data_IF_906553869576
#
_entry.id   IF_906553869576
#
_cell.length_a   1.000
_cell.length_b   1.000
_cell.length_c   1.000
_cell.angle_alpha   90.00
_cell.angle_beta   90.00
_cell.angle_gamma   90.00
#
_symmetry.space_group_name_H-M   'P 1'
#
loop_
_entity.id
_entity.type
_entity.pdbx_description
1 polymer ?
#
# COMPACT_ATOMS: atom_id res chain seq x y z
N UNK A 1 -42.70 35.05 -25.37
CA UNK A 1 -42.67 34.76 -26.56
C UNK A 1 -41.56 33.90 -26.49
N UNK A 2 -42.11 32.86 -27.32
CA UNK A 2 -41.41 31.67 -28.08
C UNK A 2 -40.07 30.94 -27.15
N UNK A 3 -40.39 29.57 -26.22
CA UNK A 3 -39.32 28.21 -26.29
C UNK A 3 -38.78 28.07 -27.73
N UNK A 4 -37.83 28.01 -28.12
CA UNK A 4 -36.94 26.79 -29.65
C UNK A 4 -36.59 26.36 -29.07
N UNK A 5 -37.61 24.77 -29.54
CA UNK A 5 -37.04 23.31 -29.16
C UNK A 5 -36.48 23.28 -30.69
N UNK A 6 -35.39 22.81 -30.96
CA UNK A 6 -35.42 22.15 -32.28
C UNK A 6 -34.04 20.63 -31.97
N UNK A 7 -34.96 20.21 -32.37
CA UNK A 7 -34.35 18.42 -32.19
C UNK A 7 -33.20 18.24 -33.48
N UNK A 8 -32.44 17.84 -33.82
CA UNK A 8 -31.83 17.40 -35.35
C UNK A 8 -31.54 15.97 -34.53
N UNK A 9 -32.21 15.34 -35.86
CA UNK A 9 -32.36 13.81 -35.94
C UNK A 9 -31.14 12.97 -36.37
N UNK A 10 -31.60 11.93 -35.97
CA UNK A 10 -30.37 11.14 -35.83
C UNK A 10 -30.33 10.25 -37.57
N UNK A 11 -29.06 9.57 -38.27
CA UNK A 11 -29.12 8.61 -38.77
C UNK A 11 -28.53 7.58 -38.07
N UNK A 12 -29.23 6.32 -38.20
CA UNK A 12 -29.00 4.89 -37.56
C UNK A 12 -27.87 4.88 -39.03
N UNK A 13 -26.77 3.56 -38.46
CA UNK A 13 -26.71 2.33 -39.32
C UNK A 13 -25.11 2.18 -39.91
N UNK A 14 -24.41 1.62 -39.49
CA UNK A 14 -23.77 0.33 -40.32
C UNK A 14 -22.87 -0.10 -39.16
N UNK A 15 -23.75 -1.13 -38.51
CA UNK A 15 -22.89 -1.80 -37.99
C UNK A 15 -22.23 -2.87 -39.26
N UNK A 16 -21.28 -2.90 -39.34
CA UNK A 16 -20.27 -4.27 -39.89
C UNK A 16 -20.04 -5.39 -39.14
N UNK A 17 -21.32 -6.22 -38.92
CA UNK A 17 -21.28 -7.60 -38.61
C UNK A 17 -20.60 -8.84 -39.57
N UNK A 18 -19.71 -9.14 -39.20
CA UNK A 18 -18.88 -10.17 -40.40
C UNK A 18 -19.40 -12.04 -39.40
N UNK A 19 -20.01 -12.07 -40.87
CA UNK A 19 -20.61 -13.31 -40.87
C UNK A 19 -19.84 -14.84 -41.04
N UNK A 20 -19.55 -15.86 -39.86
CA UNK A 20 -18.89 -17.09 -40.36
C UNK A 20 -20.00 -18.16 -40.10
N UNK A 21 -19.95 -18.60 -41.05
CA UNK A 21 -21.49 -19.84 -40.97
C UNK A 21 -21.23 -21.37 -39.74
N UNK A 22 -21.85 -21.42 -39.40
CA UNK A 22 -21.90 -23.12 -38.84
C UNK A 22 -22.49 -23.94 -39.68
N UNK A 23 -22.36 -25.07 -39.59
CA UNK A 23 -23.31 -26.34 -39.97
C UNK A 23 -23.77 -27.25 -38.47
N UNK A 24 -25.30 -27.40 -39.29
CA UNK A 24 -25.80 -27.93 -37.97
C UNK A 24 -25.93 -29.79 -38.46
N UNK A 25 -26.02 -30.60 -37.19
CA UNK A 25 -27.39 -31.35 -36.71
C UNK A 25 -26.74 -32.24 -35.91
N UNK A 26 -27.18 -32.78 -34.97
CA UNK A 26 -28.72 -33.51 -34.30
C UNK A 26 -29.41 -33.47 -33.21
N UNK A 27 -30.13 -33.40 -32.87
CA UNK A 27 -31.54 -33.57 -32.29
C UNK A 27 -31.71 -34.62 -31.85
N UNK A 28 -31.82 -34.95 -30.10
CA UNK A 28 -32.64 -35.96 -29.24
C UNK A 28 -32.85 -35.51 -28.23
N UNK A 29 -33.59 -34.95 -27.46
CA UNK A 29 -35.13 -35.16 -26.80
C UNK A 29 -35.07 -36.00 -25.95
N UNK A 30 -35.15 -35.73 -24.56
CA UNK A 30 -36.12 -35.72 -23.35
C UNK A 30 -35.65 -37.12 -22.45
N UNK A 31 -36.10 -37.22 -21.33
CA UNK A 31 -36.68 -36.61 -20.40
C UNK A 31 -36.15 -35.97 -18.65
N UNK A 32 -37.08 -34.82 -18.25
CA UNK A 32 -36.51 -34.87 -17.20
C UNK A 32 -36.22 -35.61 -15.87
N UNK A 33 -35.79 -34.92 -15.01
CA UNK A 33 -35.60 -35.54 -13.26
C UNK A 33 -35.01 -34.24 -12.62
N UNK A 34 -36.49 -34.07 -11.80
CA UNK A 34 -36.62 -33.10 -10.75
C UNK A 34 -36.27 -33.57 -9.74
N UNK A 35 -34.85 -33.14 -9.20
CA UNK A 35 -35.11 -33.46 -7.82
C UNK A 35 -34.95 -31.74 -6.88
N UNK A 36 -36.14 -31.51 -6.12
CA UNK A 36 -36.22 -30.52 -4.96
C UNK A 36 -34.96 -30.46 -3.84
N UNK A 37 -33.36 -30.21 -4.59
CA UNK A 37 -32.63 -29.92 -3.27
C UNK A 37 -32.99 -28.67 -2.35
N UNK A 38 -34.06 -28.93 -1.76
CA UNK A 38 -33.92 -27.92 -0.34
C UNK A 38 -32.18 -27.30 0.24
N UNK A 39 -31.53 -26.37 -0.50
CA UNK A 39 -30.89 -25.97 0.41
C UNK A 39 -31.37 -24.63 1.47
N UNK A 40 -31.64 -24.73 2.24
CA UNK A 40 -31.67 -24.14 3.39
C UNK A 40 -30.64 -23.50 4.03
N UNK A 41 -29.54 -22.80 3.31
CA UNK A 41 -28.35 -22.46 3.83
C UNK A 41 -28.54 -21.46 5.15
N UNK A 42 -28.67 -21.93 5.96
CA UNK A 42 -28.72 -21.12 7.71
C UNK A 42 -27.17 -20.65 7.60
N UNK A 43 -26.88 -19.21 7.42
CA UNK A 43 -25.62 -18.43 7.52
C UNK A 43 -24.90 -18.26 8.94
N UNK A 44 -24.83 -19.38 9.40
CA UNK A 44 -24.03 -19.68 10.80
C UNK A 44 -23.03 -19.13 10.82
N UNK A 45 -22.45 -17.83 11.07
CA UNK A 45 -21.08 -17.34 11.25
C UNK A 45 -21.09 -18.27 12.53
N UNK A 46 -19.65 -19.30 11.96
CA UNK A 46 -19.46 -20.32 13.00
C UNK A 46 -17.99 -19.11 13.59
N UNK A 47 -18.36 -19.13 15.08
CA UNK A 47 -17.48 -18.47 15.85
C UNK A 47 -16.07 -19.56 15.80
N UNK A 48 -14.93 -19.00 15.48
CA UNK A 48 -13.80 -20.15 15.50
C UNK A 48 -13.62 -20.64 16.84
N UNK A 49 -13.03 -21.75 16.87
CA UNK A 49 -12.71 -22.57 18.16
C UNK A 49 -11.42 -22.09 18.65
N UNK A 50 -10.91 -22.35 20.03
CA UNK A 50 -9.73 -22.09 20.76
C UNK A 50 -8.82 -22.63 20.07
N UNK A 51 -8.82 -23.95 19.52
CA UNK A 51 -7.31 -24.40 18.71
C UNK A 51 -6.90 -23.77 17.58
N UNK A 52 -7.77 -22.94 16.21
CA UNK A 52 -7.76 -22.66 15.66
C UNK A 52 -7.38 -20.75 16.23
N UNK A 53 -8.11 -20.23 17.34
CA UNK A 53 -7.44 -19.16 17.28
C UNK A 53 -5.61 -18.95 17.89
N UNK A 54 -5.52 -20.37 18.32
CA UNK A 54 -4.02 -20.47 18.62
C UNK A 54 -3.20 -20.48 17.27
N UNK A 55 -3.71 -21.32 16.55
CA UNK A 55 -3.00 -21.48 15.22
C UNK A 55 -3.08 -20.65 15.01
N UNK A 56 -3.82 -19.27 14.55
CA UNK A 56 -3.67 -18.12 13.96
C UNK A 56 -2.94 -17.31 14.37
N UNK A 57 -2.75 -17.23 15.54
CA UNK A 57 -1.78 -16.26 16.59
C UNK A 57 -0.15 -17.13 16.44
N UNK A 58 -0.48 -17.95 16.31
CA UNK A 58 1.05 -19.15 16.00
C UNK A 58 1.81 -18.39 14.82
N UNK A 59 0.99 -18.53 13.72
CA UNK A 59 1.38 -18.10 12.20
C UNK A 59 1.46 -16.71 12.43
N UNK A 60 0.51 -15.81 12.87
CA UNK A 60 0.91 -14.25 13.18
C UNK A 60 3.03 -13.98 13.57
N UNK A 61 2.56 -14.52 14.72
CA UNK A 61 3.89 -15.07 15.67
C UNK A 61 5.48 -15.14 14.89
N UNK A 62 5.28 -16.10 13.77
CA UNK A 62 5.94 -16.69 13.14
C UNK A 62 6.04 -15.68 11.86
N UNK A 63 5.46 -15.27 11.39
CA UNK A 63 5.69 -14.25 10.56
C UNK A 63 6.00 -12.83 11.08
N UNK A 64 6.12 -12.80 12.03
CA UNK A 64 6.44 -11.17 12.68
C UNK A 64 7.71 -11.80 12.95
N UNK A 65 8.08 -12.68 13.48
CA UNK A 65 9.36 -12.88 13.99
C UNK A 65 10.35 -13.24 12.08
N UNK A 66 10.52 -13.97 10.92
CA UNK A 66 10.40 -13.60 10.11
C UNK A 66 10.46 -12.35 9.39
N UNK A 67 9.81 -11.38 9.79
CA UNK A 67 9.77 -9.92 9.03
C UNK A 67 10.53 -9.36 9.95
N UNK A 68 10.94 -9.74 10.91
CA UNK A 68 12.19 -8.75 11.73
C UNK A 68 13.22 -9.08 11.73
N UNK A 69 13.48 -10.24 11.28
CA UNK A 69 15.03 -11.58 10.59
C UNK A 69 15.16 -10.64 9.14
N UNK A 70 14.53 -10.21 8.74
CA UNK A 70 14.75 -9.88 7.25
C UNK A 70 15.41 -8.09 7.50
N UNK A 71 14.18 -7.68 8.14
CA UNK A 71 15.00 -6.47 8.29
C UNK A 71 15.79 -6.17 8.90
N UNK A 72 16.58 -7.49 10.20
CA UNK A 72 17.87 -6.85 10.60
C UNK A 72 19.49 -7.08 9.90
N UNK A 73 19.39 -7.19 8.19
CA UNK A 73 20.42 -7.09 7.40
C UNK A 73 20.43 -5.63 7.29
N UNK A 74 19.66 -4.94 7.63
CA UNK A 74 20.30 -3.55 6.99
C UNK A 74 21.06 -2.92 8.40
N UNK A 75 21.62 -2.00 8.32
CA UNK A 75 23.07 -2.28 10.00
C UNK A 75 22.26 -1.26 11.08
N UNK A 76 23.03 -1.72 12.41
CA UNK A 76 21.74 -0.45 13.08
C UNK A 76 22.15 1.35 12.81
N UNK A 77 21.18 1.74 12.94
CA UNK A 77 21.42 3.02 12.85
C UNK A 77 22.38 3.76 13.59
N UNK A 78 22.87 5.02 12.98
CA UNK A 78 24.24 5.97 13.14
C UNK A 78 23.47 7.00 13.86
N UNK A 79 23.17 7.55 14.98
CA UNK A 79 22.62 8.80 15.40
C UNK A 79 23.05 10.08 14.73
N UNK A 80 24.31 9.88 14.74
CA UNK A 80 25.14 10.97 13.98
C UNK A 80 25.03 11.27 12.87
N UNK A 81 24.34 10.48 12.41
CA UNK A 81 24.27 10.57 10.32
C UNK A 81 22.60 11.10 10.27
N UNK A 82 21.88 10.52 11.32
CA UNK A 82 20.26 10.66 10.43
C UNK A 82 19.89 11.85 11.45
N UNK A 83 20.65 12.15 12.81
CA UNK A 83 20.54 14.00 13.38
C UNK A 83 20.68 15.06 12.77
N UNK A 84 22.24 14.61 11.63
CA UNK A 84 22.63 15.82 11.23
C UNK A 84 21.41 16.28 9.84
N UNK A 85 21.10 15.94 9.83
CA UNK A 85 20.00 15.97 8.12
C UNK A 85 18.63 17.27 9.11
N UNK A 86 18.41 18.26 8.29
CA UNK A 86 17.65 19.12 9.02
C UNK A 86 16.34 19.60 8.25
N UNK A 87 16.29 18.43 7.20
CA UNK A 87 15.24 18.95 6.13
C UNK A 87 14.83 17.33 5.91
N UNK A 88 13.10 17.40 5.21
CA UNK A 88 12.90 16.46 4.87
C UNK A 88 12.99 16.19 3.39
N UNK A 89 13.55 16.89 3.07
CA UNK A 89 13.94 17.30 1.23
C UNK A 89 15.31 16.76 1.34
N UNK A 90 16.19 16.22 2.05
CA UNK A 90 17.29 16.14 2.06
C UNK A 90 17.38 14.58 2.87
N UNK A 91 16.31 14.02 3.42
CA UNK A 91 16.14 13.03 4.11
C UNK A 91 16.35 11.71 2.62
N UNK A 92 17.13 11.15 2.84
CA UNK A 92 17.34 9.84 1.97
C UNK A 92 16.71 8.40 2.72
N UNK A 93 16.96 8.25 3.92
CA UNK A 93 15.98 7.04 4.46
C UNK A 93 14.51 6.64 4.31
N UNK A 94 14.03 5.60 4.03
CA UNK A 94 12.59 5.66 3.82
C UNK A 94 11.82 6.99 5.30
N UNK A 95 10.54 7.34 4.83
CA UNK A 95 10.00 8.41 6.04
C UNK A 95 8.24 7.84 5.66
N UNK A 96 7.60 7.78 6.88
CA UNK A 96 6.30 7.82 6.76
C UNK A 96 5.63 9.16 7.32
N UNK A 97 4.55 9.13 6.19
CA UNK A 97 3.35 10.32 6.44
C UNK A 97 2.42 9.35 7.04
N UNK A 98 1.97 9.44 8.48
CA UNK A 98 0.40 8.80 8.81
C UNK A 98 -1.10 9.39 8.85
N UNK A 99 -1.34 9.01 7.94
CA UNK A 99 -3.02 9.66 7.73
C UNK A 99 -4.38 8.66 8.36
N UNK A 100 -5.32 8.72 7.77
CA UNK A 100 -6.30 8.03 8.13
C UNK A 100 -5.66 6.19 8.11
N UNK A 101 -6.48 5.69 7.36
CA UNK A 101 -6.39 4.35 6.77
C UNK A 101 -5.49 3.96 6.81
N UNK A 102 -4.49 4.66 5.71
CA UNK A 102 -3.35 4.27 5.15
C UNK A 102 -2.18 5.34 5.81
N UNK A 103 -0.73 4.58 5.52
CA UNK A 103 0.34 5.40 5.62
C UNK A 103 1.18 5.55 3.98
N UNK A 104 1.80 6.30 3.98
CA UNK A 104 2.06 6.85 2.94
C UNK A 104 3.68 7.05 3.25
N UNK A 105 4.47 5.59 2.28
CA UNK A 105 5.89 5.57 2.65
C UNK A 105 6.46 6.06 1.63
N UNK A 106 7.55 6.71 1.37
CA UNK A 106 8.15 7.25 0.75
C UNK A 106 9.74 7.24 1.35
N UNK A 107 10.36 6.58 -0.70
CA UNK A 107 11.36 5.74 -0.72
C UNK A 107 12.36 6.54 -1.53
N UNK A 108 13.58 6.84 -1.49
CA UNK A 108 14.40 7.22 -2.24
C UNK A 108 15.10 5.51 -2.63
N UNK A 109 14.47 5.59 -4.13
CA UNK A 109 15.72 4.47 -4.91
C UNK A 109 16.82 4.72 -5.31
N UNK A 110 17.63 3.98 -5.94
CA UNK A 110 18.87 4.39 -6.41
C UNK A 110 18.46 4.96 -7.65
N UNK A 111 19.85 5.67 -8.59
CA UNK A 111 19.21 6.07 -9.62
C UNK A 111 19.73 4.92 -10.55
N UNK A 112 18.60 4.07 -11.62
CA UNK A 112 18.57 3.38 -12.68
C UNK A 112 19.40 4.14 -13.75
N UNK A 113 19.89 4.74 -14.18
CA UNK A 113 20.82 5.86 -14.90
C UNK A 113 22.17 5.11 -15.26
N UNK A 114 22.63 4.07 -16.24
CA UNK A 114 23.47 3.54 -16.59
C UNK A 114 24.69 4.90 -16.82
N UNK A 115 24.33 5.75 -17.42
CA UNK A 115 25.18 6.73 -18.04
C UNK A 115 26.23 7.45 -17.52
N UNK A 116 26.96 7.86 -18.13
CA UNK A 116 28.09 8.45 -17.31
C UNK A 116 27.91 10.05 -17.06
N UNK A 117 26.77 11.07 -18.31
CA UNK A 117 26.06 12.12 -18.28
C UNK A 117 25.17 12.66 -17.30
N UNK A 118 24.79 11.60 -16.90
CA UNK A 118 23.58 11.96 -15.35
C UNK A 118 23.90 11.45 -14.31
N UNK A 119 25.43 11.03 -14.13
CA UNK A 119 26.31 10.47 -12.97
C UNK A 119 26.31 12.18 -12.01
N UNK A 120 25.91 11.65 -10.08
CA UNK A 120 26.25 13.29 -9.79
C UNK A 120 24.68 14.22 -9.70
N UNK A 121 23.70 14.09 -9.97
CA UNK A 121 22.29 14.10 -9.78
C UNK A 121 21.72 15.43 -10.45
N UNK A 122 22.78 15.82 -11.22
CA UNK A 122 22.57 16.99 -12.23
C UNK A 122 21.65 17.10 -12.92
N UNK A 123 20.63 15.71 -13.83
CA UNK A 123 19.62 15.82 -14.51
C UNK A 123 18.29 15.30 -13.63
N UNK A 124 18.72 15.08 -12.11
CA UNK A 124 17.91 13.83 -11.75
C UNK A 124 17.99 14.33 -10.22
N UNK A 125 17.54 15.42 -9.89
CA UNK A 125 17.59 15.66 -8.36
C UNK A 125 17.02 14.51 -7.25
N UNK A 126 17.45 14.80 -6.11
CA UNK A 126 17.47 13.47 -5.14
C UNK A 126 15.59 13.34 -4.76
N UNK A 127 15.01 14.09 -5.00
CA UNK A 127 13.54 14.45 -5.06
C UNK A 127 12.98 13.65 -5.93
N UNK A 128 13.66 13.98 -7.17
CA UNK A 128 12.98 13.63 -8.69
C UNK A 128 12.88 11.87 -8.42
N UNK A 129 13.67 11.22 -7.30
CA UNK A 129 13.94 9.95 -7.40
C UNK A 129 12.99 9.27 -5.93
N UNK A 130 12.40 10.00 -5.51
CA UNK A 130 11.37 9.94 -4.01
C UNK A 130 9.93 9.02 -4.87
N UNK A 131 9.88 7.99 -4.42
CA UNK A 131 8.53 6.98 -5.13
C UNK A 131 7.68 7.13 -3.87
N UNK A 132 6.66 7.61 -3.78
CA UNK A 132 5.57 7.60 -2.62
C UNK A 132 4.71 6.60 -2.77
N UNK A 133 4.35 5.07 -1.58
CA UNK A 133 3.66 4.13 -1.82
C UNK A 133 2.54 4.36 -0.74
N UNK A 134 1.77 4.37 -1.33
CA UNK A 134 0.31 4.36 -0.50
C UNK A 134 0.01 2.72 0.14
N UNK A 135 0.08 2.31 1.76
CA UNK A 135 0.12 1.17 2.75
C UNK A 135 -0.99 1.24 3.22
N UNK A 136 -1.93 -0.14 3.43
CA UNK A 136 -2.15 0.27 4.47
C UNK A 136 -1.42 -0.31 5.94
N UNK A 137 -2.19 -0.28 6.75
CA UNK A 137 -1.53 -0.39 8.44
C UNK A 137 -1.27 -1.98 8.45
N UNK A 138 -1.51 -2.86 8.01
CA UNK A 138 -1.47 -3.86 8.52
C UNK A 138 -0.73 -4.44 7.29
N UNK A 139 -0.24 -4.00 6.15
CA UNK A 139 0.39 -4.44 5.22
C UNK A 139 1.87 -3.83 5.19
N UNK A 140 2.10 -2.96 6.71
CA UNK A 140 3.12 -2.19 6.50
C UNK A 140 4.44 -2.77 6.48
N UNK A 141 4.48 -3.85 7.07
CA UNK A 141 5.72 -4.74 7.94
C UNK A 141 6.05 -5.39 6.71
N UNK A 142 5.55 -5.44 5.55
CA UNK A 142 5.70 -6.23 4.73
C UNK A 142 6.13 -5.26 3.41
N UNK A 143 5.42 -4.27 3.37
CA UNK A 143 6.03 -2.89 2.35
C UNK A 143 7.54 -2.68 2.69
N UNK A 144 7.60 -2.21 4.66
CA UNK A 144 9.22 -1.96 4.41
C UNK A 144 10.11 -3.34 4.00
N UNK A 145 10.05 -4.38 4.47
CA UNK A 145 10.85 -5.49 4.08
C UNK A 145 11.13 -5.32 2.32
N UNK A 146 10.16 -5.33 1.79
CA UNK A 146 10.27 -4.70 0.26
C UNK A 146 10.96 -3.87 -0.15
N UNK A 147 11.30 -2.81 1.02
CA UNK A 147 12.33 -1.99 0.43
C UNK A 147 13.59 -2.35 0.15
N UNK A 148 14.54 -1.71 -0.81
CA UNK A 148 16.03 -2.53 -1.26
C UNK A 148 16.80 -1.59 0.04
N UNK A 149 17.67 -2.68 0.30
CA UNK A 149 19.10 -2.01 1.42
C UNK A 149 19.37 -0.64 0.82
N UNK A 150 19.45 -0.58 -0.33
CA UNK A 150 20.34 0.67 -0.64
C UNK A 150 19.67 1.79 -0.24
N UNK A 151 18.53 1.71 0.28
CA UNK A 151 17.47 2.71 0.27
C UNK A 151 17.92 3.42 1.81
N UNK A 152 18.48 2.74 2.89
CA UNK A 152 19.07 2.81 4.13
C UNK A 152 19.99 3.39 4.66
N UNK A 153 20.73 4.63 3.68
CA UNK A 153 21.70 4.86 3.75
C UNK A 153 22.10 5.48 5.70
N UNK A 154 20.91 5.87 6.60
CA UNK A 154 21.49 5.78 7.73
C UNK A 154 21.23 4.84 8.77
N UNK A 155 21.20 3.57 8.19
CA UNK A 155 20.92 2.13 8.68
C UNK A 155 19.50 2.12 9.19
N UNK A 156 18.82 1.46 10.40
CA UNK A 156 17.46 0.93 10.40
C UNK A 156 16.79 2.01 11.14
N UNK A 157 16.64 3.49 10.69
CA UNK A 157 16.03 4.16 11.14
C UNK A 157 14.97 5.08 10.23
N UNK A 158 13.18 5.16 10.27
CA UNK A 158 12.85 5.51 9.46
C UNK A 158 11.80 7.07 10.37
N UNK A 159 12.12 8.44 9.34
CA UNK A 159 11.36 9.17 9.81
C UNK A 159 10.00 9.55 10.56
N UNK A 160 9.10 10.14 11.02
CA UNK A 160 7.85 9.25 10.71
C UNK A 160 7.03 11.08 11.22
N UNK A 161 5.90 11.32 10.22
CA UNK A 161 5.25 12.69 10.19
C UNK A 161 3.69 12.20 10.38
N UNK A 162 3.02 13.21 11.07
CA UNK A 162 1.42 13.34 10.91
C UNK A 162 1.47 14.08 9.54
N UNK A 163 0.66 13.44 9.07
CA UNK A 163 -0.32 14.39 7.40
C UNK A 163 -0.24 15.44 8.35
N UNK A 164 -0.42 16.44 6.98
CA UNK A 164 -0.91 17.87 7.74
C UNK A 164 -2.17 18.24 7.13
N UNK A 165 -2.90 18.99 7.57
CA UNK A 165 -4.11 19.02 7.89
C UNK A 165 -5.24 18.51 7.82
N UNK A 166 -5.08 17.45 8.86
CA UNK A 166 -5.80 16.50 9.55
C UNK A 166 -7.59 16.98 9.76
N UNK A 167 -8.61 17.03 9.23
CA UNK A 167 -9.79 17.62 9.77
C UNK A 167 -10.01 17.39 11.21
N UNK A 168 -10.49 17.90 12.00
CA UNK A 168 -10.46 18.05 13.45
C UNK A 168 -11.54 16.40 14.03
N UNK A 169 -12.37 15.83 12.94
CA UNK A 169 -12.86 14.89 13.36
C UNK A 169 -11.86 13.69 13.27
N UNK A 170 -10.90 13.49 12.81
CA UNK A 170 -9.99 12.15 12.39
C UNK A 170 -8.77 12.13 13.34
N UNK A 171 -8.59 13.16 13.54
CA UNK A 171 -7.49 13.36 14.20
C UNK A 171 -7.59 12.59 15.26
N UNK A 172 -8.36 11.86 16.29
CA UNK A 172 -8.15 10.81 17.28
C UNK A 172 -7.72 9.54 16.14
N UNK A 173 -8.26 9.57 15.56
CA UNK A 173 -7.74 8.29 14.53
C UNK A 173 -6.33 8.40 14.22
N UNK A 174 -6.14 9.60 13.45
CA UNK A 174 -4.47 9.49 12.96
C UNK A 174 -3.59 9.60 14.15
N UNK A 175 -3.79 10.03 15.06
CA UNK A 175 -3.19 9.56 16.23
C UNK A 175 -2.94 7.91 17.15
N UNK A 176 -4.35 7.21 17.14
CA UNK A 176 -3.74 5.69 17.32
C UNK A 176 -3.56 5.18 15.94
N UNK A 177 -3.51 5.33 14.54
CA UNK A 177 -3.02 5.50 13.92
C UNK A 177 -1.33 5.28 14.01
N UNK A 178 -0.98 6.28 14.31
CA UNK A 178 0.53 6.78 14.37
C UNK A 178 1.11 5.80 15.82
N UNK A 179 0.65 5.53 16.89
CA UNK A 179 0.82 4.45 18.20
C UNK A 179 0.65 3.06 17.35
N UNK A 180 -0.13 2.48 16.35
CA UNK A 180 -0.09 1.28 15.62
C UNK A 180 1.39 1.63 15.41
N UNK A 181 2.06 2.82 13.97
CA UNK A 181 3.00 2.61 13.07
C UNK A 181 4.13 2.67 13.91
N UNK A 182 4.11 3.31 15.19
CA UNK A 182 5.15 3.19 16.22
C UNK A 182 5.37 1.82 16.60
N UNK A 183 4.76 1.41 16.80
CA UNK A 183 4.69 0.06 17.27
C UNK A 183 5.11 -1.21 16.47
N UNK A 184 4.75 -1.19 15.02
CA UNK A 184 4.96 -1.61 14.33
C UNK A 184 6.51 -1.23 13.94
N UNK A 185 6.67 -0.78 13.87
CA UNK A 185 8.37 0.14 13.36
C UNK A 185 9.13 -0.54 14.65
N UNK A 186 8.58 -0.41 15.89
CA UNK A 186 10.13 -0.76 17.03
C UNK A 186 9.53 -2.51 17.12
N UNK A 187 8.85 -3.06 16.94
CA UNK A 187 9.12 -4.97 16.77
C UNK A 187 9.50 -5.04 15.42
N UNK A 188 9.92 -4.52 14.08
CA UNK A 188 10.41 -4.60 13.06
C UNK A 188 11.92 -4.16 13.74
N UNK A 189 12.26 -3.60 14.93
CA UNK A 189 13.33 -3.63 15.59
C UNK A 189 14.49 -2.14 14.28
N UNK A 190 13.41 -0.92 13.93
CA UNK A 190 13.44 -0.01 13.09
C UNK A 190 13.48 0.86 14.16
N UNK A 191 14.28 1.70 14.41
CA UNK A 191 14.36 3.64 15.18
C UNK A 191 13.21 4.32 15.01
N UNK A 192 12.51 5.12 15.35
CA UNK A 192 11.69 5.92 14.99
C UNK A 192 12.50 7.38 15.08
N UNK A 193 12.47 8.37 14.06
CA UNK A 193 12.87 9.42 14.27
C UNK A 193 11.09 10.56 14.17
N UNK A 194 10.82 11.43 15.00
CA UNK A 194 9.60 11.87 15.06
C UNK A 194 10.11 13.07 14.34
N UNK A 195 9.62 13.29 13.24
CA UNK A 195 9.39 14.78 12.41
C UNK A 195 9.21 15.83 12.88
N UNK A 196 8.20 15.99 13.76
CA UNK A 196 7.36 16.84 14.09
C UNK A 196 7.55 17.70 15.03
N UNK A 197 8.71 17.62 15.72
CA UNK A 197 9.60 18.04 16.84
C UNK A 197 11.15 18.57 16.25
N UNK A 198 11.13 18.26 14.97
CA UNK A 198 12.31 18.99 14.72
C UNK A 198 12.45 20.24 13.85
N UNK A 199 11.07 21.04 13.46
CA UNK A 199 11.07 22.52 12.87
C UNK A 199 10.35 22.91 14.24
N UNK A 200 10.57 23.32 15.30
CA UNK A 200 10.59 24.09 16.61
C UNK A 200 11.27 24.92 16.99
N UNK A 201 12.42 25.15 16.30
CA UNK A 201 13.22 26.18 16.47
C UNK A 201 12.90 27.58 15.81
#
# INVERSE_FOLDING_TARGET
MRFGTFLKEYPLDMLVFVRSPRPILHLALLPALLLPVILTGCTHTSTPSQAEMRAIAAEQQEEATQAKQEMQSIPLPSKAQYMAVKSLNLWQNPYLTVQGSMVTVHVMLADANTSDLGKGGLLRPMGARRRDLNVRLNELSAALNAIPQTSWPYGRVIAVEEAHEVPVNARPQVRRNMETVVNTLNNLGIVVYDWSDSGKS
#
